data_IF_543540453029
#
_entry.id   IF_543540453029
#
_cell.length_a   1.000
_cell.length_b   1.000
_cell.length_c   1.000
_cell.angle_alpha   90.00
_cell.angle_beta   90.00
_cell.angle_gamma   90.00
#
_symmetry.space_group_name_H-M   'P 1'
#
loop_
_entity.id
_entity.type
_entity.pdbx_description
1 polymer ?
#
# COMPACT_ATOMS: atom_id res chain seq x y z
N UNK A 1 -16.98 27.81 -5.84
CA UNK A 1 -17.16 26.61 -6.87
C UNK A 1 -17.50 27.50 -8.24
N UNK A 2 -17.25 28.48 -8.37
CA UNK A 2 -17.49 29.65 -9.61
C UNK A 2 -15.96 29.71 -10.18
N UNK A 3 -14.87 29.26 -9.40
CA UNK A 3 -13.17 29.64 -10.39
C UNK A 3 -13.06 28.47 -10.67
N UNK A 4 -13.50 26.71 -10.64
CA UNK A 4 -13.01 25.92 -11.12
C UNK A 4 -13.78 25.33 -11.99
N UNK A 5 -15.29 25.70 -12.11
CA UNK A 5 -16.42 25.24 -12.80
C UNK A 5 -15.81 24.14 -13.95
N UNK A 6 -14.72 24.25 -14.95
CA UNK A 6 -14.55 24.21 -16.12
C UNK A 6 -13.15 23.26 -16.00
N UNK A 7 -12.70 23.32 -14.85
CA UNK A 7 -11.39 22.21 -14.38
C UNK A 7 -11.88 20.75 -14.34
N UNK A 8 -11.67 19.99 -15.34
CA UNK A 8 -11.98 18.45 -14.94
C UNK A 8 -11.73 18.11 -14.04
N UNK A 9 -10.44 17.76 -13.43
CA UNK A 9 -9.75 17.64 -12.19
C UNK A 9 -10.63 17.69 -11.17
N UNK A 10 -10.27 18.92 -11.12
CA UNK A 10 -11.14 19.63 -9.57
C UNK A 10 -12.67 19.19 -9.73
N UNK A 11 -13.37 19.04 -10.84
CA UNK A 11 -14.70 18.25 -10.72
C UNK A 11 -14.81 17.20 -10.65
N UNK A 12 -13.71 16.03 -10.99
CA UNK A 12 -14.02 15.01 -10.63
C UNK A 12 -13.64 14.89 -9.05
N UNK A 13 -12.71 15.36 -8.60
CA UNK A 13 -12.42 15.36 -6.85
C UNK A 13 -13.57 15.52 -6.44
N UNK A 14 -14.44 16.55 -6.43
CA UNK A 14 -15.41 16.92 -5.80
C UNK A 14 -16.90 15.68 -5.98
N UNK A 15 -16.44 15.45 -7.31
CA UNK A 15 -17.76 14.52 -7.80
C UNK A 15 -17.73 12.88 -6.68
N UNK A 16 -15.86 12.75 -6.79
CA UNK A 16 -15.62 11.58 -5.74
C UNK A 16 -15.95 11.92 -4.51
N UNK A 17 -15.38 13.11 -3.89
CA UNK A 17 -16.05 13.64 -2.85
C UNK A 17 -17.48 13.12 -2.33
N UNK A 18 -18.52 13.73 -3.41
CA UNK A 18 -19.47 13.69 -3.11
C UNK A 18 -20.29 12.18 -3.40
N UNK A 19 -19.86 11.07 -3.96
CA UNK A 19 -19.94 10.04 -3.77
C UNK A 19 -19.37 9.29 -2.58
N UNK A 20 -18.32 9.81 -1.99
CA UNK A 20 -18.04 9.05 -0.65
C UNK A 20 -19.12 9.32 0.26
N UNK A 21 -19.69 10.73 0.11
CA UNK A 21 -20.13 11.45 1.55
C UNK A 21 -21.99 10.93 1.35
N UNK A 22 -22.37 10.29 -0.19
CA UNK A 22 -23.91 9.85 -0.24
C UNK A 22 -23.87 8.18 0.10
N UNK A 23 -24.44 8.22 1.81
CA UNK A 23 -24.93 7.12 2.69
C UNK A 23 -25.89 6.43 1.80
N UNK A 24 -26.87 6.88 0.92
CA UNK A 24 -28.28 6.53 0.52
C UNK A 24 -28.12 5.85 -0.90
N UNK A 25 -26.88 5.96 -2.27
CA UNK A 25 -26.43 5.51 -2.54
C UNK A 25 -25.86 4.20 -2.07
N UNK A 26 -24.85 4.52 -1.53
CA UNK A 26 -23.98 3.23 -0.75
C UNK A 26 -24.97 2.25 -0.11
N UNK A 27 -25.88 2.69 0.52
CA UNK A 27 -26.90 1.61 0.99
C UNK A 27 -27.80 0.98 -0.01
N UNK A 28 -28.25 1.56 -1.46
CA UNK A 28 -28.72 0.54 -2.13
C UNK A 28 -27.98 -0.19 -3.02
N UNK A 29 -26.63 0.03 -3.01
CA UNK A 29 -25.95 -0.63 -4.01
C UNK A 29 -25.47 -1.80 -3.35
N UNK A 30 -25.73 -1.64 -1.74
CA UNK A 30 -25.49 -2.98 -0.98
C UNK A 30 -23.54 -3.39 -0.60
N UNK A 31 -23.93 -4.84 -0.89
CA UNK A 31 -22.60 -5.38 -0.57
C UNK A 31 -22.31 -5.87 -2.26
N UNK A 32 -23.00 -5.95 -2.94
CA UNK A 32 -22.91 -6.43 -4.75
C UNK A 32 -21.19 -5.69 -5.05
N UNK A 33 -21.32 -4.42 -4.76
CA UNK A 33 -19.84 -4.22 -5.61
C UNK A 33 -18.44 -5.25 -5.28
N UNK A 34 -18.42 -4.96 -3.81
CA UNK A 34 -17.43 -5.93 -3.37
C UNK A 34 -17.16 -7.59 -3.50
N UNK A 35 -18.81 -8.00 -3.57
CA UNK A 35 -19.19 -9.28 -4.09
C UNK A 35 -18.56 -9.75 -5.54
N UNK A 36 -18.67 -8.49 -6.28
CA UNK A 36 -18.08 -8.66 -8.10
C UNK A 36 -16.76 -8.22 -8.08
N UNK A 37 -16.24 -7.58 -6.78
CA UNK A 37 -14.51 -7.38 -7.00
C UNK A 37 -14.29 -8.74 -6.68
N UNK A 38 -14.38 -9.17 -5.31
CA UNK A 38 -13.48 -10.46 -5.10
C UNK A 38 -14.28 -11.73 -5.92
N UNK A 39 -15.23 -12.04 -6.64
CA UNK A 39 -15.13 -12.95 -7.79
C UNK A 39 -14.15 -12.56 -8.90
N UNK A 40 -14.52 -11.52 -9.35
CA UNK A 40 -13.51 -11.14 -10.34
C UNK A 40 -11.95 -11.49 -10.12
N UNK A 41 -11.71 -11.27 -9.20
CA UNK A 41 -9.82 -11.50 -8.82
C UNK A 41 -9.99 -12.91 -7.70
N UNK A 42 -10.23 -13.87 -7.91
CA UNK A 42 -9.95 -14.83 -7.43
C UNK A 42 -10.64 -15.63 -6.42
N UNK A 43 -11.53 -14.89 -5.85
CA UNK A 43 -12.63 -15.30 -4.91
C UNK A 43 -11.83 -16.16 -3.69
N UNK A 44 -12.62 -16.43 -2.88
CA UNK A 44 -12.13 -17.13 -1.56
C UNK A 44 -13.04 -18.33 -0.98
N UNK A 45 -12.47 -18.77 -0.37
CA UNK A 45 -13.34 -20.40 0.68
C UNK A 45 -14.47 -19.59 1.71
N UNK A 46 -14.11 -18.61 1.88
CA UNK A 46 -15.08 -18.22 3.27
C UNK A 46 -16.15 -18.01 3.05
N UNK A 47 -16.78 -17.20 1.61
CA UNK A 47 -18.40 -16.95 1.16
C UNK A 47 -18.65 -17.81 0.56
N UNK A 48 -17.76 -18.71 -0.96
CA UNK A 48 -17.84 -19.18 -1.82
C UNK A 48 -17.33 -20.44 -1.51
N UNK A 49 -18.50 -21.53 -1.15
CA UNK A 49 -17.95 -23.26 -0.71
C UNK A 49 -17.48 -23.94 -2.06
N UNK A 50 -17.92 -23.34 -3.04
CA UNK A 50 -17.11 -24.06 -4.57
C UNK A 50 -15.72 -23.48 -5.21
N UNK A 51 -15.47 -22.55 -4.13
CA UNK A 51 -13.97 -22.28 -4.70
C UNK A 51 -12.92 -23.39 -5.10
N UNK A 52 -11.81 -23.59 -5.74
CA UNK A 52 -11.61 -24.60 -6.64
C UNK A 52 -10.11 -23.84 -6.84
N UNK A 53 -9.03 -24.22 -5.97
CA UNK A 53 -7.43 -24.36 -6.11
C UNK A 53 -6.43 -24.53 -6.96
N UNK A 54 -7.43 -25.03 -7.86
CA UNK A 54 -6.61 -25.96 -8.82
C UNK A 54 -6.51 -24.61 -10.04
N UNK A 55 -7.49 -24.32 -10.42
CA UNK A 55 -7.54 -23.08 -11.57
C UNK A 55 -6.64 -21.70 -10.88
N UNK A 56 -6.52 -21.60 -9.51
CA UNK A 56 -6.06 -20.20 -8.98
C UNK A 56 -4.64 -20.39 -8.58
N UNK A 57 -3.90 -19.33 -9.03
CA UNK A 57 -2.88 -18.66 -9.18
C UNK A 57 -2.26 -17.95 -8.68
N UNK A 58 -1.19 -17.61 -7.35
CA UNK A 58 -1.26 -16.97 -6.67
C UNK A 58 -0.47 -15.73 -7.67
N UNK A 59 0.09 -15.61 -8.85
CA UNK A 59 1.08 -14.86 -9.34
C UNK A 59 -0.54 -13.85 -10.26
N UNK A 60 -0.92 -14.69 -10.74
CA UNK A 60 -2.36 -13.94 -11.35
C UNK A 60 -3.06 -12.64 -10.20
N UNK A 61 -3.74 -13.05 -9.01
CA UNK A 61 -4.96 -13.15 -8.06
C UNK A 61 -3.64 -11.66 -7.71
N UNK A 62 -2.15 -11.39 -7.13
CA UNK A 62 -1.45 -10.74 -6.65
C UNK A 62 -1.46 -9.44 -8.04
N UNK A 63 -1.07 -9.83 -9.18
CA UNK A 63 -0.70 -9.09 -9.99
C UNK A 63 -2.64 -8.31 -10.25
N UNK A 64 -3.47 -8.81 -10.11
CA UNK A 64 -4.80 -8.48 -9.93
C UNK A 64 -4.99 -7.72 -9.36
N UNK A 65 -5.16 -8.05 -7.75
CA UNK A 65 -5.71 -7.09 -6.76
C UNK A 65 -4.38 -5.78 -6.56
N UNK A 66 -3.38 -5.89 -7.11
CA UNK A 66 -2.27 -4.28 -7.26
C UNK A 66 -3.18 -3.65 -8.44
N UNK A 67 -3.00 -4.27 -10.01
CA UNK A 67 -3.48 -3.27 -10.70
C UNK A 67 -5.12 -3.03 -10.75
N UNK A 68 -5.86 -3.11 -10.68
CA UNK A 68 -6.96 -3.24 -10.75
C UNK A 68 -7.72 -2.63 -9.10
N UNK A 69 -7.28 -2.74 -8.07
CA UNK A 69 -7.36 -2.67 -7.02
C UNK A 69 -6.65 -1.82 -5.72
N UNK A 70 -5.35 -1.12 -6.43
CA UNK A 70 -4.55 -1.15 -5.60
C UNK A 70 -4.41 -1.62 -4.30
N UNK A 71 -4.41 -3.20 -4.47
CA UNK A 71 -3.86 -3.63 -2.86
C UNK A 71 -2.98 -4.82 -2.93
N UNK A 72 -2.12 -3.81 -3.23
CA UNK A 72 -0.42 -4.50 -3.18
C UNK A 72 -0.84 -5.69 -1.80
N UNK A 73 -0.29 -6.87 -1.89
CA UNK A 73 -0.23 -7.99 -0.81
C UNK A 73 1.36 -8.56 -1.43
N UNK A 74 2.06 -8.86 -0.15
CA UNK A 74 3.73 -9.63 0.18
C UNK A 74 4.75 -9.06 -0.73
N UNK A 75 4.39 -9.01 -2.02
CA UNK A 75 5.42 -8.28 -2.91
C UNK A 75 5.14 -6.97 -3.49
N UNK A 76 5.88 -6.06 -3.58
CA UNK A 76 6.36 -4.69 -4.19
C UNK A 76 6.19 -4.39 -5.36
N UNK A 77 5.72 -3.96 -6.67
CA UNK A 77 5.97 -3.94 -7.84
C UNK A 77 6.25 -2.26 -8.37
N UNK A 78 6.92 -1.37 -8.77
CA UNK A 78 6.79 -0.56 -9.43
C UNK A 78 7.62 -0.14 -10.81
N UNK A 79 7.84 0.85 -10.95
CA UNK A 79 9.22 1.63 -12.04
C UNK A 79 9.97 2.68 -11.14
N UNK A 80 11.04 2.86 -10.92
CA UNK A 80 11.71 3.59 -9.92
C UNK A 80 13.19 3.74 -10.92
N UNK A 81 13.29 5.20 -10.83
CA UNK A 81 15.21 5.28 -11.21
C UNK A 81 15.59 4.73 -10.09
N UNK A 82 17.15 4.16 -10.41
CA UNK A 82 18.51 3.61 -10.10
C UNK A 82 18.72 5.01 -8.95
N UNK A 83 18.99 4.32 -7.70
CA UNK A 83 19.88 4.95 -6.87
C UNK A 83 21.37 4.81 -7.35
N UNK A 84 21.61 4.47 -8.22
CA UNK A 84 22.81 4.80 -8.88
C UNK A 84 23.35 5.48 -9.85
N UNK A 85 22.34 5.34 -10.82
CA UNK A 85 21.98 6.72 -12.16
C UNK A 85 20.64 6.65 -11.95
N UNK A 86 20.36 8.49 -11.91
CA UNK A 86 19.17 8.78 -11.31
C UNK A 86 18.29 9.07 -12.85
N UNK A 87 19.12 8.44 -13.99
CA UNK A 87 18.67 8.84 -15.49
C UNK A 87 18.39 7.31 -15.83
N UNK A 88 18.39 6.79 -15.57
CA UNK A 88 17.77 5.54 -15.74
C UNK A 88 16.72 4.71 -15.12
N UNK A 89 15.79 4.08 -15.43
CA UNK A 89 14.19 3.34 -14.56
C UNK A 89 14.33 2.35 -15.19
N UNK A 90 13.89 1.25 -14.04
CA UNK A 90 13.62 0.00 -14.30
C UNK A 90 12.50 -0.21 -13.28
N UNK A 91 12.27 -1.41 -13.80
CA UNK A 91 11.61 -2.27 -13.59
C UNK A 91 11.61 -2.44 -11.64
N UNK A 92 11.02 -2.25 -11.27
CA UNK A 92 11.38 -2.22 -9.48
C UNK A 92 10.41 -3.73 -8.99
N UNK A 93 11.35 -4.43 -8.07
CA UNK A 93 10.55 -5.13 -7.32
C UNK A 93 10.80 -5.39 -5.66
N UNK A 94 10.24 -5.33 -4.81
CA UNK A 94 10.46 -5.37 -3.40
C UNK A 94 9.36 -6.29 -2.69
N UNK A 95 9.75 -6.55 -1.58
CA UNK A 95 9.08 -7.29 -0.64
C UNK A 95 8.30 -6.64 0.96
N UNK A 96 7.45 -7.60 1.12
CA UNK A 96 7.70 -7.25 2.79
C UNK A 96 6.23 -6.41 2.89
N UNK A 97 5.13 -6.52 1.84
CA UNK A 97 4.16 -5.57 1.92
C UNK A 97 2.93 -6.56 2.68
N UNK A 98 2.43 -6.22 4.19
CA UNK A 98 1.37 -6.91 4.89
C UNK A 98 0.03 -6.18 5.07
N UNK A 99 -1.07 -6.62 5.16
CA UNK A 99 -2.25 -5.99 5.58
C UNK A 99 -2.17 -4.85 6.14
N UNK A 100 -0.96 -5.01 7.52
CA UNK A 100 -1.09 -3.99 8.54
C UNK A 100 -0.31 -2.43 8.04
N UNK A 101 0.69 -3.12 7.14
CA UNK A 101 1.43 -1.82 6.31
C UNK A 101 -0.17 -0.92 5.93
N UNK A 102 -1.46 -1.16 5.76
CA UNK A 102 -2.55 -0.17 5.08
C UNK A 102 -2.32 0.75 6.20
N UNK A 103 -2.40 2.18 5.86
CA UNK A 103 -2.76 3.41 6.19
C UNK A 103 -3.49 3.78 7.34
N UNK A 104 -4.32 2.64 7.17
CA UNK A 104 -5.98 3.01 8.55
C UNK A 104 -5.21 2.28 9.57
N UNK A 105 -4.56 1.13 9.71
CA UNK A 105 -4.32 0.22 10.56
C UNK A 105 -2.95 1.03 11.69
N UNK A 106 -2.50 1.67 10.94
CA UNK A 106 -0.76 2.25 11.36
C UNK A 106 -1.39 3.46 12.49
N UNK A 107 -0.93 3.60 13.74
CA UNK A 107 -0.99 4.54 14.78
C UNK A 107 -0.83 5.53 14.26
N UNK A 108 -0.27 6.45 12.63
CA UNK A 108 -0.24 7.78 12.06
C UNK A 108 -1.40 8.28 11.60
N UNK A 109 -2.19 8.14 12.04
CA UNK A 109 -3.45 9.20 12.68
C UNK A 109 -3.01 9.89 13.84
N UNK A 110 -1.93 9.33 14.14
CA UNK A 110 -1.22 10.44 15.12
C UNK A 110 0.12 11.38 14.73
N UNK A 111 0.74 10.79 13.35
CA UNK A 111 1.53 12.20 13.02
C UNK A 111 1.54 12.30 11.90
N UNK A 112 1.85 13.21 10.87
CA UNK A 112 2.76 13.55 9.94
C UNK A 112 3.99 13.86 9.68
N UNK A 113 4.43 12.89 10.68
CA UNK A 113 5.80 12.75 11.12
C UNK A 113 6.47 11.11 11.15
N UNK A 114 7.66 10.44 10.27
CA UNK A 114 7.75 9.38 11.28
C UNK A 114 7.99 8.78 12.12
N UNK A 115 6.76 7.88 13.23
CA UNK A 115 7.29 7.67 14.15
C UNK A 115 8.26 6.58 14.12
N UNK A 116 9.49 6.11 13.63
CA UNK A 116 9.89 4.95 13.47
C UNK A 116 10.50 4.00 14.99
N UNK A 117 9.34 4.33 15.96
CA UNK A 117 10.00 3.79 17.15
C UNK A 117 8.43 3.01 17.65
N UNK A 118 7.64 2.30 17.30
CA UNK A 118 6.51 1.72 18.16
C UNK A 118 6.56 0.17 17.68
N UNK A 119 7.52 -0.28 18.32
CA UNK A 119 8.16 -1.76 18.16
C UNK A 119 7.14 -2.69 19.53
N UNK A 120 6.17 -2.24 20.18
CA UNK A 120 5.74 -2.58 21.38
C UNK A 120 4.35 -2.87 20.68
N UNK A 121 3.95 -4.12 19.93
CA UNK A 121 2.28 -4.06 19.83
C UNK A 121 1.76 -4.70 21.57
N UNK A 122 0.23 -3.94 21.91
CA UNK A 122 -0.30 -4.59 23.01
C UNK A 122 -0.65 -5.92 22.54
N UNK A 123 -0.63 -6.51 22.94
CA UNK A 123 -1.75 -8.13 23.32
C UNK A 123 -3.17 -8.13 23.27
N UNK A 124 -3.56 -7.18 23.68
CA UNK A 124 -4.71 -6.73 23.31
C UNK A 124 -5.54 -6.10 21.04
N UNK A 125 -4.41 -5.89 20.98
CA UNK A 125 -4.75 -5.33 19.70
C UNK A 125 -4.72 -6.74 18.35
N UNK A 126 -4.55 -7.78 18.67
CA UNK A 126 -5.51 -9.01 18.00
C UNK A 126 -6.51 -9.24 18.40
N UNK A 127 -7.36 -9.02 19.34
CA UNK A 127 -8.30 -9.52 19.51
C UNK A 127 -9.81 -8.75 19.00
N UNK A 128 -9.41 -7.30 19.03
CA UNK A 128 -10.21 -6.49 18.40
C UNK A 128 -10.26 -6.59 16.66
N UNK A 129 -9.21 -6.74 16.35
CA UNK A 129 -8.90 -6.95 14.67
C UNK A 129 -9.73 -8.34 14.37
N UNK A 130 -9.26 -9.92 15.28
CA UNK A 130 -10.28 -10.95 15.21
C UNK A 130 -11.74 -10.38 15.17
N UNK A 131 -12.22 -9.62 15.94
CA UNK A 131 -13.72 -9.24 16.12
C UNK A 131 -14.27 -8.21 14.97
N UNK A 132 -13.63 -8.13 14.39
CA UNK A 132 -13.63 -6.90 12.83
C UNK A 132 -13.72 -8.04 12.23
N UNK A 133 -12.63 -8.75 11.92
CA UNK A 133 -12.82 -9.45 10.70
C UNK A 133 -13.60 -10.94 10.87
N UNK A 134 -14.52 -11.65 12.00
CA UNK A 134 -15.37 -12.14 11.93
C UNK A 134 -16.52 -11.48 12.00
N UNK A 135 -16.93 -10.01 12.11
CA UNK A 135 -17.73 -9.38 11.88
C UNK A 135 -17.94 -9.14 10.43
N UNK A 136 -17.20 -8.87 9.72
CA UNK A 136 -17.43 -8.65 8.56
C UNK A 136 -17.54 -9.95 7.60
N UNK A 137 -17.14 -11.03 8.05
CA UNK A 137 -17.10 -12.76 7.78
C UNK A 137 -19.20 -12.74 7.52
N UNK A 138 -19.40 -12.77 8.75
CA UNK A 138 -21.08 -12.80 8.97
C UNK A 138 -21.96 -11.92 8.28
N UNK A 139 -21.38 -10.42 7.63
CA UNK A 139 -21.94 -9.67 7.15
C UNK A 139 -21.49 -10.11 5.72
N UNK A 140 -21.04 -10.22 5.41
CA UNK A 140 -20.95 -11.13 3.82
C UNK A 140 -21.37 -12.64 3.36
N UNK A 141 -22.00 -13.35 4.47
CA UNK A 141 -23.04 -14.34 4.72
C UNK A 141 -22.58 -15.39 4.70
N UNK A 142 -20.75 -15.85 5.31
CA UNK A 142 -20.64 -16.54 6.42
C UNK A 142 -21.29 -17.05 6.99
N UNK A 143 -22.07 -18.79 7.03
CA UNK A 143 -23.12 -19.76 7.56
C UNK A 143 -22.96 -20.17 9.16
N UNK A 144 -21.09 -20.22 9.21
CA UNK A 144 -21.33 -20.49 10.66
C UNK A 144 -20.07 -20.14 11.22
N UNK A 145 -20.27 -19.84 12.73
CA UNK A 145 -20.22 -19.39 13.84
C UNK A 145 -18.17 -20.02 13.48
N UNK A 146 -18.35 -21.29 13.75
CA UNK A 146 -17.03 -21.98 14.22
C UNK A 146 -16.09 -22.11 13.13
N UNK A 147 -16.33 -22.11 11.99
CA UNK A 147 -15.52 -21.93 10.55
C UNK A 147 -15.25 -20.94 10.18
N UNK A 148 -15.68 -19.43 11.35
CA UNK A 148 -15.13 -17.98 10.93
C UNK A 148 -14.07 -17.82 11.98
N UNK A 149 -14.32 -18.62 13.20
CA UNK A 149 -13.58 -18.16 14.01
C UNK A 149 -12.27 -19.12 13.76
N UNK A 150 -12.20 -20.27 13.09
CA UNK A 150 -11.12 -20.72 12.39
C UNK A 150 -10.16 -20.07 11.51
N UNK A 151 -11.31 -19.85 10.26
CA UNK A 151 -10.06 -19.14 9.56
C UNK A 151 -9.68 -17.83 9.71
N UNK A 152 -10.39 -17.22 10.86
CA UNK A 152 -10.24 -15.69 11.22
C UNK A 152 -8.27 -15.96 11.86
N UNK A 153 -8.74 -17.08 12.80
CA UNK A 153 -7.49 -17.79 13.55
C UNK A 153 -6.78 -17.78 12.38
N UNK A 154 -6.61 -18.37 11.25
CA UNK A 154 -5.58 -18.62 10.31
C UNK A 154 -4.96 -17.59 9.31
N UNK A 155 -5.92 -16.61 9.42
CA UNK A 155 -5.37 -15.78 8.67
C UNK A 155 -4.88 -15.23 9.61
N UNK A 156 -5.07 -14.67 10.75
CA UNK A 156 -3.80 -13.47 11.71
C UNK A 156 -2.76 -14.55 12.28
N UNK A 157 -2.58 -15.88 12.41
CA UNK A 157 -1.54 -16.52 12.37
C UNK A 157 -0.62 -16.54 11.24
N UNK A 158 -1.19 -16.65 9.62
CA UNK A 158 -0.42 -16.20 8.74
C UNK A 158 0.55 -14.88 8.77
N UNK A 159 -0.41 -13.89 9.39
CA UNK A 159 0.36 -12.49 8.99
C UNK A 159 1.16 -12.39 10.30
N UNK A 160 1.09 -12.91 11.26
CA UNK A 160 2.01 -12.76 12.69
C UNK A 160 3.14 -13.61 11.60
N UNK A 161 2.83 -14.68 11.24
CA UNK A 161 4.30 -15.52 11.04
C UNK A 161 4.95 -14.80 9.57
N UNK A 162 4.00 -14.33 8.77
CA UNK A 162 4.56 -12.95 7.58
C UNK A 162 5.62 -11.84 8.43
N UNK A 163 4.76 -11.30 9.12
CA UNK A 163 5.72 -9.79 9.87
C UNK A 163 7.16 -10.53 10.33
N UNK A 164 7.29 -12.02 10.58
CA UNK A 164 8.65 -12.26 10.70
C UNK A 164 9.59 -12.76 9.55
N UNK A 165 8.91 -12.82 8.56
CA UNK A 165 9.58 -13.15 7.16
C UNK A 165 9.76 -11.96 6.42
N UNK A 166 9.11 -11.07 6.74
CA UNK A 166 9.45 -9.76 5.61
C UNK A 166 10.53 -9.17 6.21
N UNK A 167 10.76 -9.15 7.72
CA UNK A 167 11.92 -8.15 8.01
C UNK A 167 11.70 -6.72 8.25
N UNK A 168 12.69 -6.13 9.14
CA UNK A 168 13.01 -5.14 9.14
C UNK A 168 13.62 -3.86 7.89
N UNK A 169 13.03 -3.18 7.61
CA UNK A 169 13.67 -1.78 6.31
C UNK A 169 14.87 -1.38 7.43
N UNK A 170 16.49 -1.21 6.74
CA UNK A 170 17.24 -0.37 7.37
C UNK A 170 17.39 0.76 6.17
N UNK A 171 18.12 1.50 6.52
CA UNK A 171 18.59 2.89 6.16
C UNK A 171 19.13 2.59 4.84
N UNK A 172 19.46 4.36 3.77
CA UNK A 172 19.56 4.37 2.60
C UNK A 172 20.99 3.68 2.35
N UNK A 173 21.64 3.46 2.92
CA UNK A 173 23.26 2.83 2.74
C UNK A 173 22.98 1.30 2.53
N UNK A 174 22.35 0.56 3.61
CA UNK A 174 22.01 -0.64 3.45
C UNK A 174 21.00 -1.23 2.46
N UNK A 175 19.99 -0.16 1.83
CA UNK A 175 19.18 -0.52 0.49
C UNK A 175 20.23 -0.40 -0.76
N UNK A 176 21.14 0.55 -0.78
CA UNK A 176 22.41 0.19 -1.84
C UNK A 176 22.69 -0.64 -1.76
N UNK A 177 23.19 -1.10 -0.56
CA UNK A 177 24.28 -2.63 -0.20
C UNK A 177 23.30 -3.86 -1.08
N UNK A 178 21.99 -3.84 -1.20
CA UNK A 178 21.11 -4.62 -0.81
C UNK A 178 20.16 -4.96 -2.10
N UNK A 179 20.55 -3.74 -3.13
CA UNK A 179 20.05 -3.87 -4.47
C UNK A 179 21.26 -4.79 -5.54
N UNK A 180 20.07 -5.74 -6.28
CA UNK A 180 20.71 -6.21 -7.27
C UNK A 180 20.04 -6.21 -8.03
N UNK A 181 20.51 -6.05 -9.97
CA UNK A 181 20.22 -5.91 -10.97
C UNK A 181 19.76 -7.64 -11.52
N UNK A 182 18.79 -7.92 -11.95
CA UNK A 182 18.53 -9.33 -12.10
C UNK A 182 17.93 -9.30 -13.64
N UNK A 183 17.76 -10.48 -14.98
CA UNK A 183 16.86 -10.22 -15.90
C UNK A 183 15.93 -11.16 -15.07
N UNK A 184 14.93 -11.32 -16.12
CA UNK A 184 13.48 -12.28 -15.83
C UNK A 184 13.58 -13.53 -15.15
N UNK A 185 14.69 -13.83 -16.30
CA UNK A 185 15.29 -15.61 -16.12
C UNK A 185 15.67 -15.74 -14.74
N UNK A 186 16.82 -14.87 -14.45
CA UNK A 186 17.46 -15.08 -13.94
C UNK A 186 16.80 -14.96 -12.33
N UNK A 187 15.95 -14.00 -12.10
CA UNK A 187 14.92 -13.53 -11.13
C UNK A 187 14.30 -14.97 -10.71
N UNK A 188 13.44 -15.73 -11.94
CA UNK A 188 13.05 -17.39 -11.62
C UNK A 188 13.82 -18.16 -11.10
N UNK A 189 15.48 -18.07 -11.85
CA UNK A 189 15.90 -18.98 -10.99
C UNK A 189 16.37 -18.87 -9.97
N UNK A 190 16.49 -17.44 -9.35
CA UNK A 190 17.09 -16.72 -7.98
C UNK A 190 16.34 -17.67 -6.88
N UNK A 191 14.29 -17.42 -7.25
CA UNK A 191 13.43 -17.98 -6.96
C UNK A 191 13.48 -19.00 -6.73
N UNK A 192 14.26 -20.15 -7.30
CA UNK A 192 13.96 -21.51 -7.27
C UNK A 192 12.85 -21.82 -8.29
N UNK A 193 12.26 -21.22 -9.08
CA UNK A 193 11.58 -21.18 -10.14
C UNK A 193 9.43 -21.57 -9.08
N UNK A 194 9.73 -21.14 -7.79
CA UNK A 194 8.54 -21.49 -7.10
C UNK A 194 7.56 -20.27 -7.50
N UNK A 195 7.94 -19.51 -8.26
CA UNK A 195 7.01 -18.01 -8.36
C UNK A 195 7.01 -17.90 -9.84
N UNK A 196 6.24 -17.67 -10.66
CA UNK A 196 5.92 -17.68 -12.14
C UNK A 196 5.89 -15.86 -12.31
N UNK A 197 7.39 -15.33 -12.19
CA UNK A 197 7.54 -14.02 -12.19
C UNK A 197 7.32 -13.61 -13.93
N UNK A 198 7.38 -14.42 -15.10
CA UNK A 198 6.91 -13.79 -16.37
C UNK A 198 4.84 -13.81 -16.39
N UNK A 199 4.34 -14.86 -15.92
CA UNK A 199 2.78 -14.73 -15.37
C UNK A 199 2.37 -13.68 -14.81
N UNK A 200 3.05 -13.51 -13.57
CA UNK A 200 2.80 -12.08 -12.82
C UNK A 200 3.23 -10.91 -13.24
N UNK A 201 4.54 -10.36 -14.30
CA UNK A 201 4.31 -9.65 -15.09
C UNK A 201 3.23 -8.92 -16.38
N UNK A 202 2.74 -10.35 -17.19
CA UNK A 202 1.97 -10.77 -18.09
C UNK A 202 0.89 -10.16 -17.64
N UNK A 203 0.39 -10.16 -15.87
CA UNK A 203 -0.94 -10.25 -15.13
C UNK A 203 -0.83 -8.49 -15.24
N UNK A 204 0.00 -8.36 -14.31
CA UNK A 204 0.50 -6.62 -14.46
C UNK A 204 -0.05 -5.94 -15.85
N UNK A 205 0.77 -6.16 -16.62
CA UNK A 205 0.69 -4.90 -18.25
C UNK A 205 -0.54 -5.90 -18.58
N UNK A 206 -1.48 -7.04 -18.53
CA UNK A 206 -2.55 -6.68 -19.59
C UNK A 206 -3.40 -6.02 -19.64
N UNK A 207 -4.07 -5.16 -20.53
CA UNK A 207 -4.69 -4.26 -20.72
C UNK A 207 -3.74 -2.74 -21.40
N UNK A 208 -2.68 -3.44 -21.17
CA UNK A 208 -1.68 -2.36 -22.03
C UNK A 208 -0.62 -2.92 -23.40
N UNK A 209 0.15 -2.10 -24.35
CA UNK A 209 1.08 -2.63 -25.04
C UNK A 209 2.30 -2.77 -25.01
N UNK A 210 2.50 -3.25 -23.71
CA UNK A 210 3.86 -3.23 -23.00
C UNK A 210 4.01 -4.73 -22.83
N UNK A 211 5.37 -5.66 -22.66
CA UNK A 211 5.54 -6.36 -22.12
C UNK A 211 6.82 -6.56 -21.72
N UNK A 212 7.15 -7.43 -20.47
CA UNK A 212 8.43 -7.44 -20.17
C UNK A 212 9.50 -9.28 -20.18
N UNK A 213 10.01 -9.09 -21.66
CA UNK A 213 10.61 -10.19 -21.76
C UNK A 213 11.54 -10.35 -20.71
N UNK A 214 11.82 -12.38 -20.87
CA UNK A 214 12.69 -13.18 -19.86
C UNK A 214 13.95 -11.63 -20.03
N UNK A 215 14.60 -11.83 -21.22
CA UNK A 215 15.88 -11.05 -21.10
C UNK A 215 15.42 -9.19 -20.23
N UNK A 216 14.54 -8.90 -19.73
CA UNK A 216 14.71 -7.26 -19.17
C UNK A 216 15.09 -7.77 -18.05
N UNK A 217 16.33 -6.72 -18.13
CA UNK A 217 16.83 -6.53 -16.22
C UNK A 217 15.84 -5.54 -15.77
N UNK A 218 15.69 -6.41 -14.51
CA UNK A 218 15.20 -5.64 -13.15
C UNK A 218 16.06 -4.90 -12.22
N UNK A 219 15.49 -4.27 -11.26
CA UNK A 219 16.22 -3.91 -10.15
C UNK A 219 15.36 -4.03 -9.06
N UNK A 220 15.95 -5.20 -8.49
CA UNK A 220 15.37 -5.67 -7.26
C UNK A 220 15.96 -5.71 -5.83
N UNK A 221 15.07 -5.29 -4.97
CA UNK A 221 15.33 -4.80 -3.73
C UNK A 221 15.29 -5.37 -2.58
N UNK A 222 16.29 -5.53 -1.74
CA UNK A 222 16.45 -7.02 -0.74
C UNK A 222 16.28 -8.22 -1.45
N UNK A 223 16.76 -9.01 -2.62
CA UNK A 223 16.28 -10.10 -3.21
C UNK A 223 16.66 -11.31 -2.55
N UNK A 224 17.45 -11.24 -1.50
CA UNK A 224 17.03 -12.93 -0.57
C UNK A 224 16.11 -12.57 0.48
N UNK A 225 15.38 -11.32 0.66
CA UNK A 225 14.07 -11.16 1.71
C UNK A 225 13.28 -11.67 0.51
N UNK A 226 13.19 -11.49 -1.12
CA UNK A 226 11.94 -11.82 -1.85
C UNK A 226 12.33 -13.34 -2.26
N UNK A 227 13.22 -14.25 -1.79
CA UNK A 227 13.39 -15.37 -2.28
C UNK A 227 12.85 -15.68 -1.02
N UNK A 228 13.01 -15.59 -0.18
CA UNK A 228 12.29 -15.99 1.28
C UNK A 228 10.91 -15.56 1.62
N UNK A 229 10.29 -14.80 1.01
CA UNK A 229 8.81 -14.42 0.75
C UNK A 229 8.19 -15.65 0.32
N UNK A 230 9.03 -15.74 -1.43
CA UNK A 230 8.35 -16.91 -2.33
C UNK A 230 8.54 -17.97 -1.63
N UNK A 231 9.64 -18.22 -1.39
CA UNK A 231 9.88 -19.79 -0.52
C UNK A 231 8.65 -19.74 0.48
N UNK A 232 8.20 -19.13 0.89
CA UNK A 232 6.78 -18.96 2.37
C UNK A 232 5.85 -19.23 1.84
N UNK A 233 5.74 -18.67 0.45
CA UNK A 233 4.26 -18.30 0.11
C UNK A 233 4.05 -19.44 -0.76
N UNK A 234 5.06 -20.43 -0.97
CA UNK A 234 4.90 -21.28 -1.79
C UNK A 234 4.35 -22.85 -0.73
N UNK A 235 4.57 -22.90 0.18
CA UNK A 235 4.88 -23.78 1.24
C UNK A 235 2.76 -23.33 2.08
N UNK A 236 2.27 -22.10 1.68
CA UNK A 236 1.21 -22.78 2.24
C UNK A 236 0.15 -22.44 1.32
N UNK A 237 -1.19 -23.56 1.68
CA UNK A 237 -1.82 -23.71 1.25
C UNK A 237 -3.21 -22.50 0.68
N UNK A 238 -3.06 -23.11 -0.93
CA UNK A 238 -3.45 -21.84 -1.53
C UNK A 238 -4.85 -21.03 -1.29
N UNK A 239 -5.69 -22.00 -0.64
CA UNK A 239 -7.20 -21.51 0.03
C UNK A 239 -6.42 -20.54 1.57
N UNK A 240 -5.66 -20.82 2.01
CA UNK A 240 -5.25 -19.81 2.99
C UNK A 240 -5.17 -18.52 1.89
N UNK A 241 -4.33 -18.28 1.22
CA UNK A 241 -3.44 -17.50 0.56
C UNK A 241 -4.71 -16.57 0.14
N UNK A 242 -5.68 -17.11 -0.99
CA UNK A 242 -6.59 -16.52 -1.34
C UNK A 242 -7.67 -16.02 -0.55
N UNK A 243 -7.79 -16.12 0.84
CA UNK A 243 -8.54 -16.05 2.04
C UNK A 243 -7.80 -14.46 2.43
N UNK A 244 -6.39 -14.53 2.60
CA UNK A 244 -5.45 -13.31 3.41
C UNK A 244 -5.59 -12.06 2.01
N UNK A 245 -5.61 -12.94 0.61
CA UNK A 245 -5.64 -11.73 -0.13
C UNK A 245 -6.66 -10.68 -0.37
N UNK A 246 -7.76 -11.53 -0.10
CA UNK A 246 -9.26 -11.33 -0.47
C UNK A 246 -9.70 -10.16 0.60
N UNK A 247 -9.29 -10.63 1.91
CA UNK A 247 -9.10 -9.84 3.08
C UNK A 247 -8.70 -8.62 3.00
N UNK A 248 -7.42 -8.61 2.23
CA UNK A 248 -6.70 -7.29 2.10
C UNK A 248 -7.71 -6.89 1.50
N UNK A 249 -8.10 -7.36 0.64
CA UNK A 249 -9.20 -6.47 -0.56
C UNK A 249 -10.21 -5.56 0.42
N UNK A 250 -10.96 -6.62 1.20
CA UNK A 250 -12.20 -6.05 1.71
C UNK A 250 -11.61 -5.20 2.61
N UNK A 251 -10.76 -5.00 3.36
CA UNK A 251 -10.16 -4.24 4.61
C UNK A 251 -9.91 -2.86 3.91
N UNK A 252 -9.59 -3.10 2.68
CA UNK A 252 -8.99 -1.70 1.41
C UNK A 252 -10.52 -0.56 1.27
N UNK A 253 -11.29 -1.63 0.96
CA UNK A 253 -13.05 -1.04 0.74
C UNK A 253 -13.82 -0.80 2.02
N UNK A 254 -13.59 -1.50 2.94
CA UNK A 254 -14.77 -1.29 4.24
C UNK A 254 -15.40 0.45 4.29
N UNK A 255 -14.34 0.91 4.52
CA UNK A 255 -15.35 2.58 4.61
C UNK A 255 -16.31 3.29 3.63
N UNK A 256 -16.29 1.77 2.17
CA UNK A 256 -16.84 2.49 1.38
C UNK A 256 -18.20 1.41 1.15
N UNK A 257 -18.02 0.88 2.17
CA UNK A 257 -19.24 -0.21 2.19
C UNK A 257 -20.80 -0.01 3.24
N UNK A 258 -21.65 -0.42 3.05
CA UNK A 258 -22.84 0.16 4.19
C UNK A 258 -22.20 0.15 5.79
N UNK A 259 -23.72 1.04 6.47
CA UNK A 259 -23.19 1.79 7.41
C UNK A 259 -22.66 0.38 8.71
N UNK A 260 -23.18 -0.98 8.50
CA UNK A 260 -22.83 -1.95 9.63
C UNK A 260 -21.64 -2.45 9.46
N UNK A 261 -20.47 -2.12 8.28
CA UNK A 261 -19.25 -2.68 7.68
C UNK A 261 -18.66 -1.40 8.17
N UNK A 262 -18.66 -0.22 8.45
CA UNK A 262 -18.49 0.56 8.48
C UNK A 262 -18.27 1.31 10.47
N UNK A 263 -19.42 0.69 10.67
CA UNK A 263 -19.63 0.43 12.20
C UNK A 263 -18.67 -0.19 12.85
N UNK A 264 -18.38 -1.50 12.29
CA UNK A 264 -16.97 -2.21 12.58
C UNK A 264 -16.15 -2.01 12.56
N UNK A 265 -15.62 -1.37 11.54
CA UNK A 265 -14.43 -0.87 11.34
C UNK A 265 -13.86 0.51 12.26
N UNK A 266 -14.94 1.30 12.58
CA UNK A 266 -15.07 2.25 13.38
C UNK A 266 -15.30 1.96 14.89
N UNK A 267 -15.59 0.78 15.50
CA UNK A 267 -15.30 0.35 16.50
C UNK A 267 -14.01 -0.50 17.28
N UNK A 268 -13.06 -1.25 15.88
CA UNK A 268 -11.99 -1.08 16.16
C UNK A 268 -11.10 -0.07 16.14
N UNK A 269 -11.10 0.87 15.05
CA UNK A 269 -10.26 2.07 15.23
C UNK A 269 -10.52 2.90 16.61
N UNK A 270 -11.82 2.57 16.97
CA UNK A 270 -11.85 3.55 18.25
C UNK A 270 -10.97 2.70 19.15
N UNK A 271 -11.34 1.16 19.59
CA UNK A 271 -10.69 0.27 20.22
C UNK A 271 -8.76 0.84 20.90
N UNK A 272 -8.49 0.54 19.40
CA UNK A 272 -7.28 1.00 18.98
C UNK A 272 -6.40 2.11 19.18
N UNK A 273 -6.94 3.04 18.37
CA UNK A 273 -6.56 4.62 18.78
C UNK A 273 -7.36 5.69 19.82
N UNK A 274 -8.62 4.89 20.55
CA UNK A 274 -9.34 5.90 21.08
C UNK A 274 -9.96 7.00 20.23
N UNK A 275 -9.99 7.22 19.12
CA UNK A 275 -10.64 7.75 18.24
C UNK A 275 -11.91 7.63 17.48
N UNK A 276 -12.97 8.20 17.08
CA UNK A 276 -13.85 8.17 16.06
C UNK A 276 -13.30 9.68 14.86
N UNK A 277 -13.79 8.97 14.10
CA UNK A 277 -13.50 9.78 12.64
C UNK A 277 -14.62 9.68 11.93
N UNK A 278 -15.22 11.09 11.93
CA UNK A 278 -16.41 11.69 10.90
C UNK A 278 -16.56 11.26 9.21
N UNK A 279 -17.25 10.71 9.03
CA UNK A 279 -17.96 10.58 7.52
C UNK A 279 -16.56 11.64 6.49
N UNK A 280 -16.97 12.72 6.79
CA UNK A 280 -16.68 13.71 5.95
C UNK A 280 -15.32 13.56 6.10
N UNK A 281 -14.68 13.72 7.37
CA UNK A 281 -12.74 13.35 7.57
C UNK A 281 -13.06 12.07 6.82
N UNK A 282 -13.20 11.34 6.54
CA UNK A 282 -12.75 9.79 5.85
C UNK A 282 -13.10 10.25 4.68
N UNK A 283 -13.78 10.28 3.95
CA UNK A 283 -14.27 11.27 2.49
C UNK A 283 -13.00 11.87 2.24
N UNK A 284 -12.67 13.16 3.10
CA UNK A 284 -11.47 14.28 2.41
C UNK A 284 -10.03 13.14 2.31
N UNK A 285 -9.49 12.47 2.97
CA UNK A 285 -8.59 11.35 3.17
C UNK A 285 -8.84 10.57 1.85
N UNK A 286 -9.40 10.42 1.34
CA UNK A 286 -10.11 9.22 0.54
C UNK A 286 -9.53 10.25 -1.06
N UNK A 287 -10.47 11.51 -0.93
CA UNK A 287 -10.26 12.21 -2.02
C UNK A 287 -8.60 13.05 -2.38
N UNK A 288 -7.75 13.65 -0.89
CA UNK A 288 -7.01 13.80 -1.03
C UNK A 288 -6.08 12.68 -1.26
N UNK A 289 -6.18 11.38 -1.30
CA UNK A 289 -5.43 10.18 -1.38
C UNK A 289 -5.44 9.79 -3.03
N UNK A 290 -6.39 10.34 -3.76
CA UNK A 290 -6.89 9.76 -4.94
C UNK A 290 -6.27 11.35 -5.72
N UNK A 291 -6.18 11.97 -5.08
CA UNK A 291 -6.62 13.33 -6.00
C UNK A 291 -5.54 14.77 -5.13
N UNK A 292 -4.71 14.05 -4.69
CA UNK A 292 -3.28 15.26 -4.07
C UNK A 292 -3.22 16.22 -4.23
N UNK A 293 -2.98 16.42 -5.96
CA UNK A 293 -2.62 17.17 -6.64
C UNK A 293 -3.91 18.78 -6.72
N UNK A 294 -4.61 17.98 -6.96
CA UNK A 294 -5.99 19.29 -6.70
C UNK A 294 -6.48 19.43 -5.68
N UNK A 295 -6.63 18.58 -4.32
CA UNK A 295 -6.74 18.73 -2.83
C UNK A 295 -5.33 19.98 -2.39
N UNK A 296 -4.17 19.86 -2.98
CA UNK A 296 -2.84 20.68 -2.29
C UNK A 296 -3.56 22.19 -3.22
N UNK A 297 -3.80 22.35 -4.33
CA UNK A 297 -4.22 23.49 -4.99
C UNK A 297 -5.22 24.27 -4.56
N UNK A 298 -6.22 23.35 -4.43
CA UNK A 298 -7.36 24.22 -3.23
C UNK A 298 -6.92 24.84 -2.36
N UNK A 299 -6.16 24.10 -1.11
CA UNK A 299 -5.90 24.05 -0.32
C UNK A 299 -4.76 25.37 -0.26
N UNK A 300 -4.27 25.67 -1.16
CA UNK A 300 -2.89 26.19 -1.51
C UNK A 300 -3.40 28.12 -1.90
N UNK A 301 -4.51 27.81 -2.70
CA UNK A 301 -5.07 28.85 -3.01
C UNK A 301 -6.59 29.48 -2.12
N UNK A 302 -6.66 28.40 -0.92
CA UNK A 302 -6.93 29.22 -0.45
C UNK A 302 -6.43 29.89 0.86
N UNK A 303 -5.64 29.36 1.41
CA UNK A 303 -5.29 29.40 2.80
C UNK A 303 -3.42 29.95 2.80
N UNK A 304 -2.59 29.73 1.18
CA UNK A 304 -1.27 30.31 1.39
C UNK A 304 -1.25 31.62 0.23
N UNK A 305 -0.56 32.57 1.82
CA UNK A 305 -0.56 34.22 0.95
C UNK A 305 0.43 34.04 -0.34
N UNK A 306 0.64 34.71 -1.10
CA UNK A 306 1.80 35.37 -1.56
C UNK A 306 2.96 35.39 -0.47
N UNK A 307 3.08 36.37 0.12
CA UNK A 307 3.76 37.14 0.93
C UNK A 307 4.42 35.72 2.49
N UNK A 308 3.35 34.33 2.70
CA UNK A 308 4.45 33.76 3.49
C UNK A 308 4.74 32.70 2.27
N UNK A 309 4.31 32.63 0.92
CA UNK A 309 5.48 32.16 0.12
C UNK A 309 6.60 32.37 -0.43
N UNK A 310 7.04 34.15 -0.35
CA UNK A 310 7.92 35.03 -0.88
C UNK A 310 8.98 34.64 0.34
N UNK A 311 8.27 34.54 1.91
CA UNK A 311 9.13 34.45 2.88
C UNK A 311 9.75 33.43 3.27
N UNK A 312 9.35 32.06 2.62
CA UNK A 312 9.68 30.94 2.77
C UNK A 312 10.23 30.69 1.62
N UNK A 313 10.70 31.17 0.81
CA UNK A 313 11.40 31.33 -0.51
C UNK A 313 12.61 32.42 -0.02
N UNK A 314 13.15 33.01 0.43
CA UNK A 314 13.73 33.88 1.39
C UNK A 314 14.67 33.22 2.84
N UNK A 315 13.72 32.66 3.22
CA UNK A 315 14.67 31.95 4.67
C UNK A 315 15.18 30.14 3.57
N UNK A 316 14.89 29.61 2.60
CA UNK A 316 15.36 28.54 2.19
C UNK A 316 16.81 29.22 1.45
N UNK A 317 16.79 30.36 0.69
CA UNK A 317 17.64 31.18 0.28
C UNK A 317 19.02 31.28 0.98
N UNK A 318 18.11 31.79 2.37
CA UNK A 318 19.16 32.24 3.02
C UNK A 318 19.94 30.99 3.80
N UNK A 319 19.38 29.83 4.42
CA UNK A 319 19.31 28.77 4.59
C UNK A 319 20.13 27.99 3.67
N UNK A 320 20.53 28.06 2.30
CA UNK A 320 21.07 27.74 1.31
C UNK A 320 22.52 28.42 1.08
N UNK A 321 22.35 29.37 1.45
CA UNK A 321 23.50 30.17 1.26
C UNK A 321 24.80 30.05 2.76
N UNK A 322 23.81 30.08 3.93
CA UNK A 322 24.60 30.03 5.28
C UNK A 322 25.05 28.32 5.32
N UNK A 323 24.63 27.46 4.70
CA UNK A 323 25.33 26.15 4.49
C UNK A 323 26.28 26.13 3.41
N UNK A 324 26.24 26.87 2.39
CA UNK A 324 27.11 26.44 1.30
C UNK A 324 28.33 27.87 1.91
N UNK A 325 28.40 28.49 2.86
CA UNK A 325 29.09 29.20 3.38
C UNK A 325 29.93 28.90 4.62
N UNK A 326 29.41 28.20 5.53
CA UNK A 326 29.68 26.95 6.55
C UNK A 326 30.56 26.35 6.38
N UNK A 327 30.63 25.29 4.31
CA UNK A 327 31.49 24.54 4.27
C UNK A 327 32.67 24.99 4.61
N UNK A 328 33.03 26.40 3.86
CA UNK A 328 34.21 26.81 4.27
C UNK A 328 35.28 26.59 5.62
N UNK A 329 34.73 26.86 6.70
CA UNK A 329 34.91 26.94 8.03
C UNK A 329 35.10 25.05 8.28
N UNK A 330 34.34 24.33 7.67
CA UNK A 330 34.70 22.34 8.04
C UNK A 330 36.41 22.41 7.97
N UNK A 331 36.91 22.07 9.28
CA UNK A 331 38.23 21.45 8.68
C UNK A 331 38.49 19.99 9.15
N UNK A 332 36.97 18.94 9.09
CA UNK A 332 37.04 17.68 9.13
C UNK A 332 36.97 17.37 7.44
N UNK A 333 37.07 18.13 6.89
CA UNK A 333 36.44 18.00 5.37
C UNK A 333 37.77 17.97 4.19
N UNK A 334 38.02 17.78 3.40
CA UNK A 334 39.02 18.20 2.34
C UNK A 334 38.47 18.83 1.24
N UNK A 335 39.49 19.54 0.21
CA UNK A 335 38.85 20.50 -0.13
C UNK A 335 37.94 19.97 -1.29
N UNK A 336 38.67 18.39 -2.26
CA UNK A 336 37.52 17.96 -2.96
C UNK A 336 36.19 17.94 -2.68
N UNK A 337 36.18 17.31 -1.33
CA UNK A 337 34.63 16.98 -0.78
C UNK A 337 33.78 18.01 -0.55
N UNK A 338 34.49 19.53 0.27
CA UNK A 338 33.82 20.70 0.01
C UNK A 338 33.34 21.27 -0.92
N UNK A 339 34.37 20.61 -2.29
CA UNK A 339 33.66 21.31 -3.30
C UNK A 339 32.86 21.16 -4.04
N UNK A 340 32.62 19.21 -3.74
CA UNK A 340 31.60 18.66 -4.30
C UNK A 340 30.33 18.82 -3.32
N UNK A 341 30.38 19.06 -2.36
CA UNK A 341 29.35 19.32 -0.97
C UNK A 341 28.24 20.30 -1.58
N UNK A 342 29.34 21.70 -2.43
CA UNK A 342 28.79 22.78 -2.83
C UNK A 342 27.84 22.76 -4.07
N UNK A 343 28.62 21.63 -5.20
CA UNK A 343 27.70 21.42 -6.22
C UNK A 343 26.68 21.09 -6.28
N UNK A 344 25.86 20.19 -5.47
CA UNK A 344 24.94 19.29 -4.50
C UNK A 344 23.98 20.05 -4.19
#
# INVERSE_FOLDING_TARGET
MSDYSEDSAVYKAFTYYKSCMNENYIKNDGVKPILDAIEKHGSWNITNKDWNGDSWKLEKILARALVDLNTPAFLSWGISRSLFDTSKKFVTIGGGISAYDRRLDRKRFRSRFPQDYLEDEDPDTYDDYKILMSTIFKLLGSNSNSTIDEEVNRIVDLEKEFKKVKGHSTGIDELKKNIKFMTVSELNKFTSYKFDWSLYFEEILSGTFETIPSYKTLMIIYPDNIKKIVDWLHDKPKSLLANEIMWNVIRGFVQTLPKEYREAEDKYIKSSSGITIPRWRICNLLTDGLFQYVTTLLYVNRHLSEDARNTAEEMFKEIKSQFIDGLEEQTWMDYATRAQARLK
#
